data_IF_402933871886
#
_entry.id   IF_402933871886
#
_cell.length_a   1.000
_cell.length_b   1.000
_cell.length_c   1.000
_cell.angle_alpha   90.00
_cell.angle_beta   90.00
_cell.angle_gamma   90.00
#
_symmetry.space_group_name_H-M   'P 1'
#
loop_
_entity.id
_entity.type
_entity.pdbx_description
1 polymer ?
#
# COMPACT_ATOMS: atom_id res chain seq x y z
N UNK A 1 -46.37 -18.44 14.64
CA UNK A 1 -46.53 -17.31 13.65
C UNK A 1 -47.20 -15.68 13.80
N UNK A 2 -46.54 -15.49 15.53
CA UNK A 2 -46.48 -13.63 15.87
C UNK A 2 -45.36 -13.38 16.33
N UNK A 3 -44.21 -13.96 16.01
CA UNK A 3 -43.00 -13.55 16.11
C UNK A 3 -42.52 -12.65 15.49
N UNK A 4 -42.69 -12.88 13.79
CA UNK A 4 -42.18 -12.02 12.39
C UNK A 4 -42.03 -10.68 12.95
N UNK A 5 -44.02 -10.89 12.91
CA UNK A 5 -44.57 -9.10 12.52
C UNK A 5 -44.15 -8.26 13.33
N UNK A 6 -43.33 -7.86 14.35
CA UNK A 6 -43.10 -6.84 15.39
C UNK A 6 -41.62 -7.04 15.49
N UNK A 7 -40.72 -7.56 14.94
CA UNK A 7 -39.84 -7.39 15.09
C UNK A 7 -38.60 -6.39 13.12
N UNK A 8 -39.89 -6.78 12.55
CA UNK A 8 -39.25 -5.87 11.28
C UNK A 8 -39.38 -4.60 11.60
N UNK A 9 -40.58 -3.49 12.42
CA UNK A 9 -40.66 -2.38 12.25
C UNK A 9 -39.30 -1.84 13.52
N UNK A 10 -39.22 -2.62 14.60
CA UNK A 10 -37.76 -2.25 15.13
C UNK A 10 -36.66 -2.47 14.25
N UNK A 11 -36.57 -3.18 13.55
CA UNK A 11 -35.02 -3.37 12.59
C UNK A 11 -35.49 -2.25 11.40
N UNK A 12 -36.20 -1.67 11.30
CA UNK A 12 -36.33 -0.93 10.33
C UNK A 12 -36.07 1.04 10.72
N UNK A 13 -36.49 0.69 11.93
CA UNK A 13 -35.99 2.22 12.90
C UNK A 13 -34.74 1.92 13.57
N UNK A 14 -34.28 1.20 13.47
CA UNK A 14 -32.97 0.93 14.26
C UNK A 14 -31.96 1.24 13.10
N UNK A 15 -32.25 0.54 11.37
CA UNK A 15 -31.56 0.90 10.39
C UNK A 15 -31.42 2.36 9.88
N UNK A 16 -33.05 3.00 10.21
CA UNK A 16 -32.77 4.61 10.15
C UNK A 16 -32.33 5.39 10.95
N UNK A 17 -32.60 4.88 12.35
CA UNK A 17 -31.56 5.53 12.87
C UNK A 17 -30.06 5.68 13.16
N UNK A 18 -29.26 4.89 12.93
CA UNK A 18 -28.20 4.50 12.39
C UNK A 18 -28.13 4.98 11.12
N UNK A 19 -28.40 4.91 9.98
CA UNK A 19 -28.59 6.02 8.69
C UNK A 19 -28.54 7.34 8.57
N UNK A 20 -29.39 7.90 10.32
CA UNK A 20 -29.39 9.45 10.22
C UNK A 20 -28.01 9.70 11.15
N UNK A 21 -27.63 8.74 12.17
CA UNK A 21 -26.44 9.21 12.50
C UNK A 21 -25.42 9.16 11.77
N UNK A 22 -25.44 8.77 10.85
CA UNK A 22 -23.95 7.97 9.61
C UNK A 22 -23.98 9.56 9.20
N UNK A 23 -25.48 9.79 8.44
CA UNK A 23 -25.56 11.08 7.78
C UNK A 23 -24.95 12.13 8.33
N UNK A 24 -25.54 12.48 9.79
CA UNK A 24 -25.24 13.52 11.24
C UNK A 24 -23.47 13.49 10.87
N UNK A 25 -22.96 12.41 11.22
CA UNK A 25 -21.28 12.20 11.27
C UNK A 25 -20.61 12.78 9.75
N UNK A 26 -21.11 12.26 8.65
CA UNK A 26 -20.68 12.78 7.66
C UNK A 26 -20.50 14.41 7.63
N UNK A 27 -21.64 14.72 8.16
CA UNK A 27 -22.51 16.41 7.69
C UNK A 27 -21.92 17.13 8.45
N UNK A 28 -21.01 16.42 9.89
CA UNK A 28 -20.15 16.79 10.33
C UNK A 28 -18.93 17.04 9.63
N UNK A 29 -18.65 16.10 9.37
CA UNK A 29 -16.99 15.53 8.56
C UNK A 29 -17.02 16.54 7.41
N UNK A 30 -18.00 16.84 6.88
CA UNK A 30 -18.40 17.62 5.63
C UNK A 30 -18.12 19.20 6.11
N UNK A 31 -18.67 19.47 6.74
CA UNK A 31 -19.09 21.05 8.05
C UNK A 31 -17.52 21.45 8.39
N UNK A 32 -16.92 20.43 9.00
CA UNK A 32 -15.32 20.31 9.55
C UNK A 32 -14.52 20.80 7.98
N UNK A 33 -14.85 20.13 7.17
CA UNK A 33 -14.15 20.10 6.03
C UNK A 33 -13.69 21.43 5.52
N UNK A 34 -15.10 22.17 5.09
CA UNK A 34 -15.93 23.35 4.43
C UNK A 34 -14.75 24.77 4.78
N UNK A 35 -14.73 24.83 6.74
CA UNK A 35 -13.54 25.39 7.46
C UNK A 35 -12.21 25.26 7.32
N UNK A 36 -11.70 24.56 6.08
CA UNK A 36 -10.53 24.78 6.05
C UNK A 36 -10.21 25.26 4.31
N UNK A 37 -10.09 26.66 4.50
CA UNK A 37 -10.65 27.76 3.37
C UNK A 37 -9.14 27.48 2.41
N UNK A 38 -8.43 26.60 2.17
CA UNK A 38 -7.18 26.31 1.03
C UNK A 38 -7.79 24.71 0.60
N UNK A 39 -8.79 24.23 0.75
CA UNK A 39 -8.70 22.85 -0.18
C UNK A 39 -9.39 23.28 -1.19
N UNK A 40 -8.52 23.30 -2.68
CA UNK A 40 -8.62 23.16 -3.96
C UNK A 40 -10.06 23.01 -4.65
N UNK A 41 -10.95 23.69 -5.57
CA UNK A 41 -12.31 23.34 -6.00
C UNK A 41 -12.48 21.82 -6.26
N UNK A 42 -10.87 21.27 -6.55
CA UNK A 42 -11.07 20.01 -7.55
C UNK A 42 -10.97 19.03 -6.23
N UNK A 43 -10.49 19.04 -5.18
CA UNK A 43 -10.88 18.37 -3.97
C UNK A 43 -12.71 18.25 -3.72
N UNK A 44 -13.08 19.44 -3.99
CA UNK A 44 -14.75 19.68 -2.92
C UNK A 44 -15.27 18.79 -4.08
N UNK A 45 -15.00 18.98 -5.43
CA UNK A 45 -15.91 18.32 -6.59
C UNK A 45 -15.55 17.06 -6.73
N UNK A 46 -14.46 16.28 -6.24
CA UNK A 46 -14.23 14.89 -6.32
C UNK A 46 -14.84 14.13 -4.97
N UNK A 47 -14.55 14.93 -4.03
CA UNK A 47 -15.30 14.44 -2.78
C UNK A 47 -16.63 14.64 -2.57
N UNK A 48 -17.34 15.64 -3.39
CA UNK A 48 -18.92 15.53 -3.41
C UNK A 48 -19.16 14.74 -4.38
N UNK A 49 -18.50 14.19 -5.29
CA UNK A 49 -18.76 12.97 -6.25
C UNK A 49 -18.65 11.48 -5.49
N UNK A 50 -17.71 11.17 -4.92
CA UNK A 50 -17.31 10.54 -3.76
C UNK A 50 -18.10 9.94 -2.66
N UNK A 51 -18.59 11.21 -2.19
CA UNK A 51 -19.76 11.27 -1.19
C UNK A 51 -21.13 10.59 -1.55
N UNK A 52 -21.65 11.42 -2.80
CA UNK A 52 -22.79 10.99 -3.83
C UNK A 52 -22.89 9.48 -3.95
N UNK A 53 -21.71 8.78 -4.79
CA UNK A 53 -21.51 7.37 -4.90
C UNK A 53 -21.60 6.52 -3.76
N UNK A 54 -20.70 7.11 -2.62
CA UNK A 54 -20.94 6.83 -1.23
C UNK A 54 -22.45 6.38 -0.70
N UNK A 55 -23.02 7.83 -0.55
CA UNK A 55 -24.20 8.04 -0.02
C UNK A 55 -25.35 6.85 -0.75
N UNK A 56 -25.25 6.90 -2.16
CA UNK A 56 -25.87 6.16 -3.19
C UNK A 56 -25.89 5.03 -2.93
N UNK A 57 -24.40 4.33 -2.32
CA UNK A 57 -24.20 3.07 -2.18
C UNK A 57 -24.58 1.86 -0.99
N UNK A 58 -24.26 3.30 0.03
CA UNK A 58 -24.73 3.17 1.15
C UNK A 58 -26.62 2.79 2.02
N UNK A 59 -27.19 3.71 0.65
CA UNK A 59 -28.48 3.78 1.45
C UNK A 59 -29.09 2.56 0.38
N UNK A 60 -28.61 1.37 -0.75
CA UNK A 60 -28.98 0.90 -1.44
C UNK A 60 -28.17 -0.55 -0.62
N UNK A 61 -27.17 -0.50 -0.02
CA UNK A 61 -26.21 -1.38 0.73
C UNK A 61 -27.33 -1.62 2.71
N UNK A 62 -27.70 -0.64 2.75
CA UNK A 62 -28.19 -0.47 4.41
C UNK A 62 -29.84 -1.21 4.13
N UNK A 63 -30.57 -0.78 2.86
CA UNK A 63 -31.68 -1.40 2.88
C UNK A 63 -31.37 -3.15 2.25
N UNK A 64 -30.22 -3.34 1.86
CA UNK A 64 -29.87 -5.36 1.89
C UNK A 64 -29.28 -5.78 2.53
N UNK A 65 -28.46 -4.57 3.63
CA UNK A 65 -27.94 -5.88 4.63
C UNK A 65 -27.47 -5.34 5.81
N UNK A 66 -28.16 -3.93 6.12
CA UNK A 66 -28.32 -3.28 7.81
C UNK A 66 -27.05 -2.78 8.02
N UNK A 67 -26.90 -2.27 9.47
CA UNK A 67 -26.10 -1.70 9.98
C UNK A 67 -24.89 -2.31 10.34
N UNK A 68 -24.59 -3.22 10.18
CA UNK A 68 -22.90 -3.70 9.54
C UNK A 68 -21.93 -3.72 8.71
N UNK A 69 -23.34 -2.99 7.36
CA UNK A 69 -22.11 -2.51 6.54
C UNK A 69 -21.79 -1.11 6.85
N UNK A 70 -22.49 -0.08 7.78
CA UNK A 70 -22.20 0.99 7.80
C UNK A 70 -20.99 0.86 8.67
N UNK A 71 -21.01 0.15 10.13
CA UNK A 71 -20.25 0.10 11.05
C UNK A 71 -18.43 -0.54 10.27
N UNK A 72 -18.95 -1.60 9.59
CA UNK A 72 -17.24 -1.80 8.61
C UNK A 72 -16.66 -1.01 7.42
N UNK A 73 -17.83 0.03 7.34
CA UNK A 73 -16.84 1.05 6.16
C UNK A 73 -15.90 2.44 7.57
N UNK A 74 -16.98 2.16 8.55
CA UNK A 74 -16.37 3.51 9.96
C UNK A 74 -15.14 2.92 10.06
N UNK A 75 -15.48 1.85 10.71
CA UNK A 75 -13.60 0.64 10.58
C UNK A 75 -12.38 0.68 10.11
N UNK A 76 -13.20 0.74 8.65
CA UNK A 76 -12.07 0.48 7.81
C UNK A 76 -11.31 1.70 7.15
N UNK A 77 -12.09 3.51 7.59
CA UNK A 77 -11.44 4.12 7.51
C UNK A 77 -10.44 4.83 8.95
N UNK A 78 -10.99 4.50 10.04
CA UNK A 78 -9.92 4.50 10.95
C UNK A 78 -9.03 3.43 10.79
N UNK A 79 -8.96 2.29 10.62
CA UNK A 79 -7.86 1.40 10.22
C UNK A 79 -6.87 2.19 9.81
N UNK A 80 -7.48 2.48 8.03
CA UNK A 80 -6.56 3.06 7.14
C UNK A 80 -5.74 4.43 7.68
N UNK A 81 -6.85 5.25 8.29
CA UNK A 81 -6.32 7.12 9.50
C UNK A 81 -5.03 6.12 10.50
N UNK A 82 -5.63 5.36 10.91
CA UNK A 82 -4.35 4.68 11.58
C UNK A 82 -3.18 4.35 11.30
N UNK A 83 -2.92 3.48 10.29
CA UNK A 83 -2.14 3.11 9.42
C UNK A 83 -1.41 4.44 8.97
N UNK A 84 -1.98 5.09 8.12
CA UNK A 84 -1.36 6.02 7.80
C UNK A 84 -0.80 6.91 8.61
N UNK A 85 -1.25 7.34 9.81
CA UNK A 85 -0.57 8.03 10.55
C UNK A 85 0.66 7.21 11.21
N UNK A 86 0.46 5.93 11.19
CA UNK A 86 1.87 4.89 11.95
C UNK A 86 2.94 5.35 10.62
N UNK A 87 2.46 5.31 9.62
CA UNK A 87 3.51 5.50 8.10
C UNK A 87 4.01 6.58 8.09
N UNK A 88 3.18 7.84 8.68
CA UNK A 88 4.30 9.24 8.25
C UNK A 88 5.02 9.55 9.81
N UNK A 89 4.64 9.18 10.79
CA UNK A 89 5.30 9.25 12.00
C UNK A 89 6.62 8.68 11.86
N UNK A 90 7.01 7.31 11.18
CA UNK A 90 7.94 6.82 10.72
C UNK A 90 8.94 7.31 9.84
N UNK A 91 8.08 7.77 8.80
CA UNK A 91 8.53 8.06 7.66
C UNK A 91 9.19 9.62 7.82
N UNK A 92 8.82 10.20 9.14
CA UNK A 92 9.29 11.49 9.70
C UNK A 92 10.91 11.10 9.88
N UNK A 93 10.85 9.96 11.08
CA UNK A 93 12.24 9.38 11.71
C UNK A 93 13.26 8.77 10.41
N UNK A 94 12.76 8.31 9.51
CA UNK A 94 13.72 8.29 8.45
C UNK A 94 13.90 9.09 6.90
N UNK A 95 13.56 10.02 7.13
CA UNK A 95 13.94 11.47 6.87
C UNK A 95 14.55 12.20 7.43
N UNK A 96 14.97 12.51 8.67
CA UNK A 96 15.42 13.14 9.17
C UNK A 96 14.66 14.68 9.58
N UNK A 97 14.04 14.98 8.48
CA UNK A 97 13.26 16.35 8.99
C UNK A 97 11.69 15.51 8.28
N UNK A 98 11.06 17.30 8.72
CA UNK A 98 9.84 17.45 7.96
C UNK A 98 9.47 17.22 6.69
N UNK A 99 10.26 18.59 6.26
CA UNK A 99 10.76 19.36 4.99
C UNK A 99 11.05 17.66 3.72
N UNK A 100 11.82 16.64 4.46
CA UNK A 100 12.09 15.60 3.47
C UNK A 100 11.29 14.25 3.55
N UNK A 101 10.90 14.34 4.67
CA UNK A 101 9.45 13.35 4.72
C UNK A 101 8.70 13.66 3.85
N UNK A 102 8.10 14.93 3.77
CA UNK A 102 6.89 15.76 2.71
C UNK A 102 7.56 15.26 1.09
N UNK A 103 8.80 15.60 1.16
CA UNK A 103 9.29 14.92 -0.22
C UNK A 103 9.29 13.42 -0.42
N UNK A 104 10.00 12.48 0.44
CA UNK A 104 9.90 11.18 0.30
C UNK A 104 8.52 10.37 0.61
N UNK A 105 7.87 10.99 1.26
CA UNK A 105 5.97 10.95 1.09
C UNK A 105 5.44 11.03 -0.24
N UNK A 106 5.66 11.95 -1.02
CA UNK A 106 5.41 12.24 -2.35
C UNK A 106 6.18 11.22 -3.48
N UNK A 107 7.43 10.94 -3.34
CA UNK A 107 8.34 10.06 -4.41
C UNK A 107 7.52 8.69 -4.01
N UNK A 108 7.37 8.82 -2.68
CA UNK A 108 6.79 6.38 -2.27
C UNK A 108 5.12 6.96 -3.27
N UNK A 109 4.27 8.11 -3.13
CA UNK A 109 3.24 8.11 -3.53
C UNK A 109 2.99 7.94 -5.52
N UNK A 110 4.07 8.33 -5.90
CA UNK A 110 4.65 8.71 -7.14
C UNK A 110 4.81 6.89 -7.54
N UNK A 111 5.48 6.42 -6.85
CA UNK A 111 6.52 5.71 -7.39
C UNK A 111 5.02 4.67 -6.94
N UNK A 112 4.21 4.30 -5.82
CA UNK A 112 3.30 3.09 -5.84
C UNK A 112 2.23 3.10 -6.82
N UNK A 113 2.00 4.57 -7.35
CA UNK A 113 1.29 5.07 -8.90
C UNK A 113 1.98 4.33 -10.02
N UNK A 114 3.43 4.44 -10.40
CA UNK A 114 4.05 3.63 -11.42
C UNK A 114 4.30 2.50 -11.28
N UNK A 115 4.22 1.74 -10.43
CA UNK A 115 4.56 0.14 -10.04
C UNK A 115 2.84 -0.70 -10.03
N UNK A 116 2.14 0.52 -10.14
CA UNK A 116 0.21 -0.38 -9.66
C UNK A 116 0.11 -0.73 -8.14
N UNK A 117 1.27 -0.59 -7.39
CA UNK A 117 1.10 -1.25 -6.20
C UNK A 117 0.65 -0.01 -5.00
N UNK A 118 -0.24 -0.42 -4.11
CA UNK A 118 -0.58 0.32 -2.40
C UNK A 118 0.49 1.28 -2.12
N UNK A 119 -0.14 2.62 -2.16
CA UNK A 119 0.72 3.61 -1.42
C UNK A 119 1.13 3.27 0.12
N UNK A 120 0.10 2.45 1.26
CA UNK A 120 0.66 2.69 2.35
C UNK A 120 1.46 1.10 2.52
N UNK A 121 1.44 0.18 1.93
CA UNK A 121 2.20 -1.15 1.52
C UNK A 121 3.51 -0.28 1.17
N UNK A 122 3.87 0.18 0.14
CA UNK A 122 5.05 1.06 -0.33
C UNK A 122 5.75 1.42 0.38
N UNK A 123 5.04 2.41 1.32
CA UNK A 123 5.45 3.65 2.08
C UNK A 123 6.09 2.31 3.43
N UNK A 124 5.13 1.73 4.20
CA UNK A 124 6.22 0.34 4.84
C UNK A 124 7.39 -0.12 4.58
N UNK A 125 7.41 -0.83 3.33
CA UNK A 125 8.60 -1.55 2.30
C UNK A 125 9.32 -0.49 2.41
N UNK A 126 9.42 1.04 2.06
CA UNK A 126 10.65 2.11 1.86
C UNK A 126 11.13 2.35 3.24
N UNK A 127 10.43 2.20 4.41
CA UNK A 127 10.86 2.73 5.82
C UNK A 127 11.29 1.23 6.55
N UNK A 128 10.84 0.08 6.06
CA UNK A 128 11.31 -1.20 7.03
C UNK A 128 12.97 -1.04 6.14
N UNK A 129 13.12 -1.18 4.85
CA UNK A 129 14.45 -1.10 3.68
C UNK A 129 15.48 -0.11 4.33
N UNK A 130 14.54 1.07 4.54
CA UNK A 130 15.76 2.43 5.08
C UNK A 130 15.96 2.05 6.72
N UNK A 131 15.57 1.44 7.25
CA UNK A 131 15.52 1.52 9.10
C UNK A 131 16.76 0.28 9.04
N UNK A 132 16.24 -0.86 8.39
CA UNK A 132 17.00 -1.98 8.49
C UNK A 132 18.06 -2.97 7.77
N UNK A 133 18.22 -1.78 6.78
CA UNK A 133 19.67 -2.01 5.52
C UNK A 133 20.21 -0.93 4.77
N UNK A 134 20.60 -0.01 6.18
CA UNK A 134 20.56 1.27 6.10
C UNK A 134 22.34 1.62 5.45
N UNK A 135 23.35 0.32 5.87
CA UNK A 135 24.48 0.23 4.95
C UNK A 135 24.11 -0.06 3.25
N UNK A 136 23.36 -0.38 3.29
CA UNK A 136 22.77 -0.56 1.82
C UNK A 136 22.13 0.56 1.19
N UNK A 137 21.36 0.99 1.90
CA UNK A 137 20.48 2.29 1.81
C UNK A 137 20.56 3.66 2.39
N UNK A 138 21.72 3.92 1.96
CA UNK A 138 21.65 5.22 3.31
C UNK A 138 21.12 6.29 3.06
N UNK A 139 21.00 6.29 1.00
CA UNK A 139 19.70 7.16 0.97
C UNK A 139 18.27 6.67 0.88
N UNK A 140 17.35 7.15 1.99
CA UNK A 140 15.59 6.28 1.23
C UNK A 140 15.37 6.58 0.38
N UNK A 141 15.61 7.39 -1.12
CA UNK A 141 15.30 7.73 -2.11
C UNK A 141 15.26 6.99 -3.13
N UNK A 142 17.09 6.03 -2.93
CA UNK A 142 17.35 4.71 -3.15
C UNK A 142 16.19 4.00 -2.69
N UNK A 143 15.76 3.82 -1.57
CA UNK A 143 15.36 2.32 -1.30
C UNK A 143 13.62 2.75 -1.99
N UNK A 144 13.32 3.77 -2.25
CA UNK A 144 11.81 4.18 -3.16
C UNK A 144 12.10 3.36 -4.32
N UNK A 145 13.10 3.98 -5.00
CA UNK A 145 13.83 2.90 -6.48
C UNK A 145 13.99 1.94 -6.32
N UNK A 146 14.24 1.09 -5.82
CA UNK A 146 14.96 0.19 -5.31
C UNK A 146 13.25 -1.62 -5.39
N UNK A 147 12.42 -0.16 -4.55
CA UNK A 147 11.01 -0.98 -3.96
C UNK A 147 10.03 -0.93 -4.96
N UNK A 148 10.15 0.06 -5.91
CA UNK A 148 9.17 0.17 -7.06
C UNK A 148 9.81 -0.71 -8.13
N UNK A 149 11.08 -0.86 -8.28
CA UNK A 149 11.76 -2.12 -8.79
C UNK A 149 11.20 -3.71 -8.71
N UNK A 150 11.09 -3.88 -7.23
CA UNK A 150 10.43 -5.45 -6.81
C UNK A 150 9.14 -4.99 -7.10
N UNK A 151 8.49 -4.04 -7.09
CA UNK A 151 7.10 -4.35 -7.13
C UNK A 151 6.51 -4.60 -8.74
N UNK A 152 7.40 -4.26 -9.39
CA UNK A 152 7.43 -4.30 -10.81
C UNK A 152 7.86 -5.79 -11.17
N UNK A 153 9.37 -6.25 -11.12
CA UNK A 153 9.15 -7.99 -10.45
C UNK A 153 8.29 -8.67 -10.43
N UNK A 154 7.20 -8.43 -8.90
CA UNK A 154 6.20 -8.94 -8.75
C UNK A 154 4.82 -8.59 -9.79
N UNK A 155 4.86 -8.11 -10.27
CA UNK A 155 3.82 -7.67 -11.15
C UNK A 155 4.52 -8.68 -12.67
N UNK A 156 5.56 -8.27 -12.90
CA UNK A 156 6.04 -9.31 -14.56
C UNK A 156 5.99 -10.88 -13.97
N UNK A 157 6.41 -11.15 -12.97
CA UNK A 157 6.56 -12.42 -12.60
C UNK A 157 4.95 -13.26 -12.44
N UNK A 158 3.95 -12.41 -11.84
CA UNK A 158 2.46 -12.53 -11.61
C UNK A 158 2.56 -13.42 -10.32
N UNK A 159 3.18 -12.46 -9.55
CA UNK A 159 3.35 -13.01 -7.92
C UNK A 159 1.82 -13.05 -7.26
N UNK A 160 1.20 -13.59 -6.60
CA UNK A 160 0.05 -13.51 -5.74
C UNK A 160 0.34 -12.64 -5.26
N UNK A 161 -0.71 -11.91 -3.98
CA UNK A 161 -0.59 -11.26 -2.90
C UNK A 161 -0.01 -11.91 -1.92
N UNK A 162 -0.46 -12.86 -1.30
CA UNK A 162 0.55 -13.26 -1.00
C UNK A 162 1.62 -13.95 -0.43
N UNK A 163 2.28 -14.52 -1.79
CA UNK A 163 3.49 -14.30 -2.60
C UNK A 163 4.26 -13.17 -2.74
N UNK A 164 3.91 -12.18 -2.66
CA UNK A 164 4.20 -11.25 -2.63
C UNK A 164 4.68 -10.69 -1.46
N UNK A 165 3.68 -10.72 -0.64
CA UNK A 165 3.84 -10.06 1.07
C UNK A 165 5.09 -11.00 1.30
N UNK A 166 5.04 -12.44 1.49
CA UNK A 166 5.84 -13.54 2.10
C UNK A 166 7.28 -13.44 1.27
N UNK A 167 7.32 -13.23 -0.11
CA UNK A 167 8.82 -13.06 -0.75
C UNK A 167 9.33 -11.15 -0.11
N UNK A 168 8.53 -10.42 0.18
CA UNK A 168 8.75 -9.30 0.95
C UNK A 168 9.50 -9.60 2.07
N UNK A 169 8.70 -10.01 2.65
CA UNK A 169 9.34 -10.18 4.25
C UNK A 169 10.72 -11.09 4.27
N UNK A 170 10.86 -12.09 3.83
CA UNK A 170 12.15 -12.34 3.43
C UNK A 170 13.26 -11.62 2.82
N UNK A 171 13.11 -10.80 1.67
CA UNK A 171 13.92 -10.06 1.06
C UNK A 171 14.13 -8.76 2.44
N UNK A 172 13.12 -8.07 3.14
CA UNK A 172 13.35 -7.06 4.01
C UNK A 172 14.25 -7.48 5.29
N UNK A 173 13.93 -8.73 5.65
CA UNK A 173 15.04 -9.19 6.53
C UNK A 173 16.24 -9.66 5.84
N UNK A 174 16.51 -10.78 4.57
CA UNK A 174 18.00 -10.78 4.22
C UNK A 174 18.58 -9.48 3.84
N UNK A 175 17.83 -7.89 3.79
CA UNK A 175 18.78 -7.01 3.46
C UNK A 175 19.12 -6.87 4.71
N UNK A 176 18.45 -7.06 5.72
CA UNK A 176 18.25 -5.91 7.51
C UNK A 176 19.56 -7.14 8.05
N UNK A 177 19.43 -8.33 7.84
CA UNK A 177 20.61 -9.22 8.26
C UNK A 177 22.31 -9.09 7.31
N UNK A 178 22.14 -8.17 6.34
CA UNK A 178 23.29 -7.65 5.31
C UNK A 178 23.11 -8.64 4.24
N UNK A 179 22.64 -10.06 4.40
CA UNK A 179 22.36 -11.34 3.30
C UNK A 179 21.50 -11.71 3.06
N UNK A 180 21.50 -12.58 1.94
CA UNK A 180 20.42 -13.60 1.90
C UNK A 180 20.84 -14.87 1.80
N UNK A 181 20.17 -15.75 2.93
CA UNK A 181 20.88 -16.93 3.01
C UNK A 181 19.74 -18.30 3.12
N UNK A 182 20.20 -19.42 2.80
CA UNK A 182 19.22 -19.98 3.28
C UNK A 182 17.59 -20.22 2.79
N UNK A 183 16.95 -20.10 4.04
CA UNK A 183 15.82 -20.20 4.29
C UNK A 183 14.84 -19.20 3.67
N UNK A 184 15.59 -17.46 4.02
CA UNK A 184 14.89 -16.74 3.14
C UNK A 184 15.53 -16.63 1.43
N UNK A 185 16.21 -17.02 0.91
CA UNK A 185 16.71 -17.70 -0.09
C UNK A 185 15.59 -18.09 -0.74
N UNK A 186 15.21 -19.27 -0.18
CA UNK A 186 14.72 -20.25 -0.58
C UNK A 186 12.84 -19.96 -0.94
N UNK A 187 12.63 -19.01 0.36
CA UNK A 187 11.46 -18.65 0.10
C UNK A 187 11.24 -17.09 -1.06
N UNK A 188 11.87 -16.72 -0.96
CA UNK A 188 12.43 -15.67 -1.90
C UNK A 188 12.28 -16.86 -3.69
N UNK A 189 13.25 -17.27 -4.16
CA UNK A 189 13.35 -18.44 -5.06
C UNK A 189 11.39 -19.02 -5.46
N UNK A 190 11.13 -19.53 -4.24
CA UNK A 190 9.18 -20.06 -4.42
C UNK A 190 8.47 -18.80 -4.41
N UNK A 191 8.52 -17.76 -4.47
CA UNK A 191 7.30 -17.22 -4.04
C UNK A 191 7.56 -15.76 -5.07
N UNK A 192 8.59 -15.61 -5.48
CA UNK A 192 9.44 -14.49 -6.61
C UNK A 192 10.32 -15.06 -7.05
N UNK A 193 10.25 -15.88 -7.95
CA UNK A 193 11.00 -16.63 -9.14
C UNK A 193 11.47 -15.28 -9.98
N UNK A 194 11.49 -14.32 -9.93
CA UNK A 194 11.74 -13.90 -11.00
C UNK A 194 13.14 -12.63 -10.47
N UNK A 195 12.69 -12.57 -9.23
CA UNK A 195 14.24 -12.01 -8.57
C UNK A 195 15.11 -12.53 -8.57
N UNK A 196 15.16 -13.84 -8.06
CA UNK A 196 16.27 -14.56 -8.07
C UNK A 196 17.18 -14.98 -9.60
N UNK A 197 16.29 -14.89 -11.02
CA UNK A 197 16.37 -15.23 -11.83
C UNK A 197 17.37 -13.44 -12.23
N UNK A 198 16.75 -12.18 -11.71
CA UNK A 198 17.58 -11.24 -11.84
C UNK A 198 18.72 -10.96 -11.10
N UNK A 199 18.64 -11.47 -9.88
CA UNK A 199 19.87 -11.92 -9.24
C UNK A 199 21.36 -12.93 -10.27
N UNK A 200 20.83 -13.83 -9.98
CA UNK A 200 21.84 -14.91 -11.18
C UNK A 200 21.93 -14.21 -12.55
N UNK A 201 21.07 -13.83 -13.56
CA UNK A 201 21.79 -13.22 -14.48
C UNK A 201 22.89 -11.98 -14.18
N UNK A 202 22.64 -11.00 -12.97
CA UNK A 202 23.22 -9.88 -13.05
C UNK A 202 24.72 -10.67 -12.36
N UNK A 203 24.94 -11.58 -11.96
CA UNK A 203 26.01 -12.53 -11.03
C UNK A 203 26.58 -13.14 -12.19
N UNK A 204 26.00 -13.26 -13.62
CA UNK A 204 26.42 -13.96 -14.30
C UNK A 204 26.76 -15.74 -13.92
N UNK A 205 25.62 -16.58 -12.71
CA UNK A 205 25.61 -17.48 -12.62
C UNK A 205 24.42 -18.38 -12.93
N UNK A 206 24.56 -19.80 -13.28
CA UNK A 206 23.32 -20.06 -12.78
C UNK A 206 22.31 -19.97 -11.33
N UNK A 207 21.15 -20.73 -11.62
CA UNK A 207 20.01 -20.54 -10.63
C UNK A 207 21.01 -21.99 -9.61
N UNK A 208 21.27 -22.97 -9.82
CA UNK A 208 22.09 -23.79 -8.81
C UNK A 208 23.31 -23.15 -8.67
N UNK A 209 24.23 -22.38 -9.08
CA UNK A 209 25.19 -21.90 -8.21
C UNK A 209 25.13 -20.54 -7.50
N UNK A 210 23.61 -19.90 -7.75
CA UNK A 210 23.49 -18.79 -6.53
C UNK A 210 22.54 -19.78 -5.82
N UNK A 211 22.05 -20.56 -5.64
CA UNK A 211 21.77 -21.24 -4.45
C UNK A 211 22.92 -21.56 -3.66
N UNK A 212 23.95 -21.78 -4.33
CA UNK A 212 25.13 -22.58 -3.40
C UNK A 212 25.63 -21.27 -2.75
N UNK A 213 25.90 -20.09 -3.62
CA UNK A 213 26.20 -19.22 -3.09
C UNK A 213 25.27 -18.14 -2.13
N UNK A 214 24.11 -18.35 -1.82
CA UNK A 214 22.98 -17.76 -0.80
C UNK A 214 23.14 -18.94 0.29
N UNK A 215 23.65 -20.14 -0.06
CA UNK A 215 24.11 -21.05 1.16
C UNK A 215 25.77 -20.56 2.13
N UNK A 216 25.99 -20.10 1.02
CA UNK A 216 27.53 -19.53 1.64
C UNK A 216 27.88 -17.78 2.28
N UNK A 217 26.89 -17.23 2.55
CA UNK A 217 26.20 -15.63 2.49
C UNK A 217 27.03 -14.88 1.64
N UNK A 218 27.16 -15.71 0.41
CA UNK A 218 27.03 -14.50 -0.68
C UNK A 218 26.27 -13.27 -1.20
N UNK A 219 25.16 -14.47 -1.11
CA UNK A 219 24.16 -12.92 -1.30
C UNK A 219 23.74 -11.73 -0.47
N UNK A 220 25.14 -10.93 -0.73
CA UNK A 220 24.72 -9.83 0.36
C UNK A 220 23.47 -8.82 0.07
N UNK A 221 23.22 -7.80 0.60
CA UNK A 221 22.29 -6.59 0.16
C UNK A 221 22.66 -5.68 -0.14
N UNK A 222 23.90 -5.43 -0.29
CA UNK A 222 24.37 -4.86 -1.95
C UNK A 222 24.43 -5.71 -3.12
N UNK A 223 23.97 -7.18 -3.56
CA UNK A 223 24.56 -7.49 -4.17
C UNK A 223 22.95 -7.72 -4.74
N UNK A 224 22.02 -8.14 -4.06
CA UNK A 224 20.76 -7.65 -4.16
C UNK A 224 20.00 -6.62 -4.54
N UNK A 225 20.22 -4.95 -4.00
CA UNK A 225 20.58 -3.88 -4.74
C UNK A 225 20.95 -3.85 -5.74
N UNK A 226 21.93 -4.01 -6.03
CA UNK A 226 23.26 -3.70 -7.34
C UNK A 226 21.98 -4.32 -8.68
N UNK A 227 21.84 -5.76 -8.11
CA UNK A 227 20.92 -6.62 -9.06
C UNK A 227 19.74 -6.00 -9.80
N UNK A 228 18.73 -5.39 -8.92
CA UNK A 228 17.69 -5.02 -8.98
C UNK A 228 18.29 -3.49 -9.78
N UNK A 229 18.87 -2.63 -9.11
CA UNK A 229 18.94 -1.07 -9.64
C UNK A 229 19.96 -1.12 -11.24
N UNK A 230 20.46 -2.34 -11.40
CA UNK A 230 21.03 -1.97 -12.83
C UNK A 230 20.17 -2.76 -13.98
N UNK A 231 19.13 -3.21 -13.52
CA UNK A 231 18.12 -3.95 -14.32
C UNK A 231 16.76 -3.64 -14.33
N UNK A 232 17.00 -1.90 -13.53
CA UNK A 232 15.44 -1.15 -13.62
C UNK A 232 15.14 -0.86 -15.16
N UNK A 233 16.12 -0.34 -16.22
CA UNK A 233 15.44 -0.26 -17.28
C UNK A 233 14.92 -1.47 -17.88
N UNK A 234 15.35 -2.21 -17.97
CA UNK A 234 14.65 -4.05 -18.47
C UNK A 234 13.57 -4.43 -17.69
N UNK A 235 13.59 -4.21 -16.15
CA UNK A 235 12.33 -4.14 -15.41
C UNK A 235 11.03 -3.21 -16.16
N UNK A 236 11.24 -2.55 -16.14
CA UNK A 236 10.48 -1.14 -16.94
C UNK A 236 10.20 -1.12 -18.09
N UNK A 237 10.79 -2.04 -19.53
CA UNK A 237 10.04 -2.30 -20.47
C UNK A 237 9.20 -3.37 -20.08
N UNK A 238 9.85 -4.32 -19.40
CA UNK A 238 9.18 -5.35 -19.43
C UNK A 238 7.76 -5.38 -18.72
N UNK A 239 7.26 -4.45 -17.71
CA UNK A 239 6.30 -4.33 -17.39
C UNK A 239 5.73 -2.96 -17.72
N UNK A 240 6.19 -2.31 -18.69
CA UNK A 240 5.12 -1.25 -19.53
C UNK A 240 4.41 -2.04 -20.28
N UNK A 241 4.75 -3.66 -21.13
CA UNK A 241 4.33 -4.34 -22.16
C UNK A 241 3.41 -5.18 -21.43
N UNK A 242 3.01 -5.04 -19.70
CA UNK A 242 1.40 -5.83 -19.43
C UNK A 242 0.56 -5.04 -19.03
N UNK A 243 -0.69 -5.59 -19.71
CA UNK A 243 -1.88 -5.10 -19.37
C UNK A 243 -2.08 -4.02 -18.56
N UNK A 244 -2.59 -3.21 -18.39
CA UNK A 244 -3.75 -2.71 -16.90
C UNK A 244 -4.85 -3.22 -16.98
N UNK A 245 -4.51 -4.05 -15.64
CA UNK A 245 -5.97 -4.61 -15.21
C UNK A 245 -7.10 -3.65 -14.56
N UNK A 246 -7.97 -4.80 -14.22
CA UNK A 246 -9.21 -3.78 -13.41
C UNK A 246 -8.68 -3.37 -12.20
N UNK A 247 -7.80 -4.44 -11.90
CA UNK A 247 -7.74 -4.46 -10.45
C UNK A 247 -6.27 -2.87 -10.17
N UNK A 248 -5.50 -2.86 -10.79
CA UNK A 248 -4.22 -1.95 -11.27
C UNK A 248 -5.55 -0.59 -11.26
N UNK A 249 -6.55 -0.33 -12.16
CA UNK A 249 -7.58 1.09 -11.90
C UNK A 249 -7.95 0.79 -10.36
N UNK A 250 -8.45 0.09 -9.73
CA UNK A 250 -8.96 -0.02 -8.86
C UNK A 250 -7.91 0.84 -7.92
N UNK A 251 -6.87 0.20 -7.74
CA UNK A 251 -5.36 0.37 -6.55
C UNK A 251 -5.14 1.68 -6.97
N UNK A 252 -5.03 2.18 -7.92
CA UNK A 252 -4.80 3.66 -8.37
C UNK A 252 -5.94 4.60 -7.52
N UNK A 253 -7.02 4.44 -7.75
CA UNK A 253 -8.26 5.15 -7.43
C UNK A 253 -8.62 5.05 -5.17
N UNK A 254 -7.81 3.77 -5.23
CA UNK A 254 -7.33 3.60 -3.70
C UNK A 254 -6.22 4.65 -3.09
N UNK A 255 -5.36 4.66 -3.59
CA UNK A 255 -4.29 5.69 -3.50
C UNK A 255 -4.69 7.05 -3.65
N UNK A 256 -5.35 7.64 -4.47
CA UNK A 256 -5.44 8.48 -4.50
C UNK A 256 -6.95 8.81 -3.74
N UNK A 257 -7.87 8.04 -2.84
CA UNK A 257 -8.41 8.47 -2.33
C UNK A 257 -8.14 8.21 -0.71
N UNK A 258 -6.97 7.59 -0.47
CA UNK A 258 -5.93 7.97 0.88
C UNK A 258 -5.44 9.29 1.04
N UNK A 259 -4.96 9.14 -0.54
CA UNK A 259 -4.40 11.06 -0.74
C UNK A 259 -5.06 11.96 -0.42
N UNK A 260 -6.53 12.18 -0.67
CA UNK A 260 -7.25 13.04 -0.50
C UNK A 260 -7.86 12.75 0.35
N UNK A 261 -7.67 12.22 1.72
CA UNK A 261 -8.19 11.68 2.38
C UNK A 261 -7.05 12.38 3.86
N UNK A 262 -5.81 13.05 3.49
CA UNK A 262 -4.60 12.82 4.06
C UNK A 262 -5.40 14.50 4.95
N UNK A 263 -5.81 15.20 4.83
CA UNK A 263 -5.97 16.50 5.69
C UNK A 263 -6.82 16.17 6.49
N UNK A 264 -7.73 15.15 6.59
CA UNK A 264 -9.18 14.40 7.41
C UNK A 264 -8.05 13.40 8.84
N UNK A 265 -7.22 12.61 8.03
CA UNK A 265 -6.63 11.55 8.66
C UNK A 265 -5.36 12.38 10.09
N UNK A 266 -5.15 13.28 9.11
CA UNK A 266 -4.00 14.54 10.53
C UNK A 266 -4.78 15.25 11.16
N UNK A 267 -5.96 14.89 11.42
CA UNK A 267 -7.01 15.81 12.41
C UNK A 267 -7.71 14.58 13.15
N UNK A 268 -7.90 12.90 13.01
CA UNK A 268 -8.37 11.87 13.61
C UNK A 268 -7.15 11.42 14.13
N UNK A 269 -6.15 11.64 13.98
CA UNK A 269 -4.82 10.84 14.67
C UNK A 269 -3.94 12.21 15.33
#
# INVERSE_FOLDING_TARGET
YISLSTNIPNAMNAAANATTKAYQSMNTLHNKMNGVSSASETLKASMGGIMNSFAGNLLASTVMNGVGAIKGAIESIQDTATEWAQVQARLKLVAGSQENAIYLNKQIFESAQRARGGYLEMADAVIQVSQSAHDAFPDPRKAVEFMEGIQKVFAIGGASKEAQKNAMLQLTQGLASGQLQGDEFRSIAENAPMIENIIAKSMGVSRGELKKLASEGKITAEVIKNAIMNNLPEIEKQFESLPKTWGDHMQSIKNKAIRAFEPVFQRIS
#
